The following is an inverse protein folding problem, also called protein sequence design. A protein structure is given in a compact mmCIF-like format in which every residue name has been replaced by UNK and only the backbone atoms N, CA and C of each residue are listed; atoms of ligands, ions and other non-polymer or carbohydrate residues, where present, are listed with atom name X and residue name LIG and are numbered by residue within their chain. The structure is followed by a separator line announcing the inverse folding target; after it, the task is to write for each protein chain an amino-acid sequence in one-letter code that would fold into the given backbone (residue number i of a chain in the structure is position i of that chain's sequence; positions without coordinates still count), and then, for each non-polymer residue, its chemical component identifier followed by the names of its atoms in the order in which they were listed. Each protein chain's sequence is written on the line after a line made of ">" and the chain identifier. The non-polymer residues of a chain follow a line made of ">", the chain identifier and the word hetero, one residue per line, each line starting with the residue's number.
data_IF_440305286824
#
_entry.id   IF_440305286824
#
_cell.length_a   1.000
_cell.length_b   1.000
_cell.length_c   1.000
_cell.angle_alpha   90.00
_cell.angle_beta   90.00
_cell.angle_gamma   90.00
#
_symmetry.space_group_name_H-M   'P 1'
#
loop_
_entity.id
_entity.type
_entity.pdbx_description
1 polymer ?
#
# COMPACT_ATOMS: atom_id res chain seq x y z
N UNK A 1 2.61 -21.78 -15.62
CA UNK A 1 1.58 -21.62 -14.44
C UNK A 1 1.47 -21.37 -13.05
N UNK A 2 2.96 -21.50 -12.40
CA UNK A 2 3.00 -20.80 -10.89
C UNK A 2 3.09 -19.15 -10.61
N UNK A 3 3.38 -18.76 -12.09
CA UNK A 3 3.94 -17.28 -11.76
C UNK A 3 2.93 -15.99 -12.28
N UNK A 4 1.75 -16.65 -12.73
CA UNK A 4 0.36 -16.25 -13.21
C UNK A 4 0.03 -15.90 -12.10
N UNK A 5 -0.34 -17.17 -11.12
CA UNK A 5 -0.96 -17.18 -9.37
C UNK A 5 -0.03 -16.70 -8.30
N UNK A 6 1.23 -16.17 -8.56
CA UNK A 6 2.04 -15.76 -7.58
C UNK A 6 1.46 -13.95 -7.77
N UNK A 7 1.66 -13.48 -9.16
CA UNK A 7 1.10 -12.31 -8.94
C UNK A 7 -0.63 -11.80 -8.64
N UNK A 8 -1.33 -12.50 -8.89
CA UNK A 8 -2.50 -12.38 -8.80
C UNK A 8 -2.85 -12.63 -7.24
N UNK A 9 -2.24 -13.77 -6.24
CA UNK A 9 -1.93 -13.51 -5.16
C UNK A 9 -1.25 -12.45 -4.44
N UNK A 10 -0.17 -11.67 -4.90
CA UNK A 10 0.57 -10.47 -5.17
C UNK A 10 -0.41 -9.33 -4.64
N UNK A 11 -1.27 -9.55 -5.94
CA UNK A 11 -2.30 -8.37 -6.10
C UNK A 11 -3.25 -8.04 -4.47
N UNK A 12 -4.13 -9.56 -4.32
CA UNK A 12 -5.16 -9.68 -3.27
C UNK A 12 -3.96 -9.00 -1.82
N UNK A 13 -3.19 -9.49 -2.03
CA UNK A 13 -2.31 -9.16 -0.21
C UNK A 13 -2.02 -7.73 -0.25
N UNK A 14 -1.85 -6.73 -1.42
CA UNK A 14 -1.85 -5.60 -1.50
C UNK A 14 -3.28 -4.83 -1.08
N UNK A 15 -4.04 -5.19 -1.99
CA UNK A 15 -5.59 -4.78 -1.33
C UNK A 15 -6.19 -5.57 0.01
N UNK A 16 -5.72 -6.73 1.04
CA UNK A 16 -5.70 -6.55 2.00
C UNK A 16 -4.96 -5.68 3.00
N UNK A 17 -3.50 -5.79 2.31
CA UNK A 17 -2.45 -4.74 3.08
C UNK A 17 -2.76 -3.27 3.24
N UNK A 18 -2.92 -2.57 1.92
CA UNK A 18 -4.16 -1.14 2.10
C UNK A 18 -5.53 -1.48 2.91
N UNK A 19 -6.47 -2.14 2.58
CA UNK A 19 -7.62 -2.12 3.45
C UNK A 19 -7.25 -2.31 5.21
N UNK A 20 -6.40 -2.91 5.83
CA UNK A 20 -5.91 -2.61 6.82
C UNK A 20 -4.91 -1.11 7.15
N UNK A 21 -4.21 -0.85 6.21
CA UNK A 21 -3.59 0.28 6.86
C UNK A 21 -4.43 1.77 6.48
N UNK A 22 -5.15 1.15 5.91
CA UNK A 22 -6.61 3.01 5.56
C UNK A 22 -7.26 2.71 6.85
N UNK A 23 -8.10 1.11 7.13
CA UNK A 23 -8.58 1.25 8.60
C UNK A 23 -7.95 1.81 9.89
N UNK A 24 -6.87 1.72 9.74
CA UNK A 24 -5.74 1.92 10.84
C UNK A 24 -5.90 3.63 10.93
N UNK A 25 -5.93 4.28 10.03
CA UNK A 25 -5.99 5.57 10.21
C UNK A 25 -6.89 6.63 10.28
N UNK A 26 -8.26 5.76 9.29
CA UNK A 26 -9.32 6.30 9.74
C UNK A 26 -10.01 5.88 11.03
N UNK A 27 -9.73 5.00 11.61
CA UNK A 27 -10.19 4.61 13.08
C UNK A 27 -9.09 5.40 13.77
N UNK A 28 -7.78 6.24 13.75
CA UNK A 28 -7.26 6.07 14.45
C UNK A 28 -6.62 5.24 15.74
N UNK A 29 -6.62 4.16 15.51
CA UNK A 29 -6.49 3.09 16.59
C UNK A 29 -6.02 1.74 15.64
N UNK A 30 -5.13 0.99 15.99
CA UNK A 30 -4.55 -0.08 15.14
C UNK A 30 -5.66 -1.27 15.23
N UNK A 31 -5.92 -2.01 13.92
CA UNK A 31 -7.31 -3.36 13.82
C UNK A 31 -7.10 -4.36 14.66
N UNK A 32 -8.11 -4.96 15.46
CA UNK A 32 -8.05 -6.13 16.14
C UNK A 32 -8.96 -6.79 15.46
N UNK A 33 -8.29 -8.24 15.74
CA UNK A 33 -6.86 -8.71 16.20
C UNK A 33 -5.52 -7.82 14.84
N UNK A 34 -4.80 -7.47 15.70
CA UNK A 34 -2.72 -7.19 15.12
C UNK A 34 -2.72 -8.73 15.51
N UNK A 35 -1.77 -9.14 13.98
CA UNK A 35 -0.87 -10.09 13.79
C UNK A 35 0.54 -10.35 14.94
N UNK A 36 0.75 -8.64 15.50
CA UNK A 36 1.88 -8.13 16.65
C UNK A 36 1.44 -6.93 16.74
N UNK A 37 2.38 -6.71 17.57
CA UNK A 37 2.56 -5.39 18.14
C UNK A 37 3.15 -4.34 16.86
N UNK A 38 4.50 -4.99 16.65
CA UNK A 38 5.07 -4.81 15.52
C UNK A 38 4.43 -4.07 14.05
N UNK A 39 3.58 -4.78 13.85
CA UNK A 39 2.68 -4.33 12.82
C UNK A 39 1.70 -3.45 13.31
N UNK A 40 1.27 -3.12 14.66
CA UNK A 40 0.54 -2.42 15.39
C UNK A 40 1.22 -0.97 14.91
N UNK A 41 2.61 -1.04 14.83
CA UNK A 41 3.58 0.22 15.65
C UNK A 41 3.67 0.46 14.17
N UNK A 42 3.75 -0.06 13.27
CA UNK A 42 4.09 0.30 11.81
C UNK A 42 2.42 0.88 10.81
N UNK A 43 1.51 0.26 11.32
CA UNK A 43 0.47 0.88 10.21
C UNK A 43 0.37 2.12 10.88
N UNK A 44 0.68 2.39 11.97
CA UNK A 44 0.00 3.41 13.06
C UNK A 44 0.77 4.60 12.20
N UNK A 45 2.10 4.14 12.34
CA UNK A 45 3.16 4.96 11.57
C UNK A 45 3.26 5.27 10.50
N UNK A 46 2.86 4.61 9.16
CA UNK A 46 2.77 4.49 8.05
C UNK A 46 1.25 5.70 7.79
N UNK A 47 0.27 5.30 8.66
CA UNK A 47 -0.99 5.77 8.24
C UNK A 47 -1.38 7.02 9.96
N UNK A 48 -0.93 7.86 9.96
CA UNK A 48 -1.21 8.15 11.81
C UNK A 48 -2.06 9.17 11.65
N UNK A 49 -2.96 9.55 10.62
CA UNK A 49 -4.29 10.57 10.63
C UNK A 49 -5.11 10.41 9.75
N UNK A 50 -6.43 10.36 9.87
CA UNK A 50 -7.80 10.02 8.81
C UNK A 50 -7.49 10.68 7.43
N UNK A 51 -6.64 12.05 7.43
CA UNK A 51 -5.92 12.61 6.34
C UNK A 51 -4.99 11.38 5.40
N UNK A 52 -4.19 11.40 5.89
CA UNK A 52 -2.97 10.12 5.25
C UNK A 52 -4.03 8.19 5.18
N UNK A 53 -4.97 8.31 5.95
CA UNK A 53 -6.42 7.27 5.19
C UNK A 53 -6.77 7.57 3.82
N UNK A 54 -7.16 8.75 3.35
CA UNK A 54 -7.61 9.22 2.52
C UNK A 54 -6.57 8.81 1.32
N UNK A 55 -5.58 9.61 1.73
CA UNK A 55 -4.16 9.41 0.68
C UNK A 55 -3.77 8.15 0.22
N UNK A 56 -3.95 7.20 1.28
CA UNK A 56 -3.26 5.64 1.26
C UNK A 56 -4.30 5.28 0.22
N UNK A 57 -5.62 5.51 0.76
CA UNK A 57 -7.07 5.12 -0.10
C UNK A 57 -6.78 5.08 -1.40
N UNK A 58 -6.55 6.63 -2.01
CA UNK A 58 -6.68 7.07 -3.29
C UNK A 58 -5.05 6.56 -4.11
N UNK A 59 -4.10 6.66 -3.56
CA UNK A 59 -3.27 5.93 -4.00
C UNK A 59 -3.27 4.45 -4.06
N UNK A 60 -3.52 3.80 -3.72
CA UNK A 60 -4.26 2.25 -2.70
C UNK A 60 -4.88 1.44 -4.64
N UNK A 61 -6.03 2.55 -4.50
CA UNK A 61 -7.15 2.11 -5.93
C UNK A 61 -6.33 2.75 -7.45
N UNK A 62 -5.66 3.68 -7.26
CA UNK A 62 -4.54 3.82 -8.76
C UNK A 62 -3.66 2.72 -9.10
N UNK A 63 -2.99 1.85 -7.82
CA UNK A 63 -1.94 1.26 -8.12
C UNK A 63 -2.28 -0.32 -8.33
N UNK A 64 -3.59 -0.49 -7.62
CA UNK A 64 -3.97 -1.79 -7.80
C UNK A 64 -4.72 -2.06 -9.61
N UNK A 65 -5.56 -0.76 -9.89
CA UNK A 65 -5.99 -0.68 -11.20
C UNK A 65 -4.96 -0.75 -12.05
N UNK A 66 -3.80 0.48 -12.03
CA UNK A 66 -2.51 -0.37 -12.59
C UNK A 66 -2.24 -1.54 -12.27
N UNK A 67 -2.00 -2.30 -11.87
CA UNK A 67 -1.28 -3.91 -11.64
C UNK A 67 -2.28 -4.98 -12.33
N UNK A 68 -3.57 -4.58 -12.51
CA UNK A 68 -4.52 -5.42 -12.90
C UNK A 68 -4.69 -5.12 -14.51
N UNK A 69 -4.49 -3.43 -14.88
CA UNK A 69 -4.35 -3.34 -16.41
C UNK A 69 -3.21 -3.70 -16.96
N UNK A 70 -2.35 -3.73 -16.81
CA UNK A 70 -0.62 -3.87 -17.02
C UNK A 70 -0.50 -5.41 -16.92
N UNK A 71 -1.11 -5.99 -16.36
CA UNK A 71 -1.10 -7.74 -16.52
C UNK A 71 -1.86 -8.21 -17.43
N UNK A 72 -3.50 -7.28 -17.32
CA UNK A 72 -4.33 -7.91 -18.63
C UNK A 72 -3.58 -7.09 -20.13
N UNK A 73 -2.62 -6.90 -19.97
CA UNK A 73 -1.70 -6.35 -20.94
C UNK A 73 -0.39 -7.12 -21.60
N UNK A 74 -0.34 -8.03 -20.83
CA UNK A 74 0.71 -8.69 -20.74
C UNK A 74 2.13 -8.07 -20.54
N UNK A 75 2.24 -6.78 -19.66
CA UNK A 75 3.65 -6.11 -19.05
C UNK A 75 4.08 -6.86 -18.01
N UNK A 76 5.28 -6.91 -18.34
CA UNK A 76 6.28 -7.49 -16.86
C UNK A 76 6.25 -6.72 -15.96
N UNK A 77 6.13 -7.80 -15.19
CA UNK A 77 5.32 -8.26 -13.68
C UNK A 77 6.40 -7.56 -13.11
N UNK A 78 7.57 -7.83 -13.01
CA UNK A 78 9.18 -6.88 -12.24
C UNK A 78 8.72 -5.55 -12.16
N UNK A 79 8.20 -5.14 -13.73
CA UNK A 79 8.28 -3.53 -13.95
C UNK A 79 7.13 -2.96 -13.48
N UNK A 80 5.94 -3.68 -13.24
CA UNK A 80 5.00 -3.03 -12.67
C UNK A 80 4.97 -2.95 -11.23
N UNK A 81 5.95 -4.16 -10.71
CA UNK A 81 5.89 -4.12 -9.11
C UNK A 81 6.61 -3.11 -8.58
N UNK A 82 7.43 -2.37 -9.28
CA UNK A 82 8.53 -1.04 -9.16
C UNK A 82 7.45 -0.19 -9.73
N UNK A 83 7.16 0.43 -10.28
CA UNK A 83 6.40 0.88 -10.67
C UNK A 83 5.38 1.16 -9.84
N UNK A 84 4.76 0.48 -9.15
CA UNK A 84 3.74 0.79 -7.82
C UNK A 84 4.69 1.13 -6.75
N UNK A 85 5.72 0.54 -6.06
CA UNK A 85 6.61 0.74 -5.11
C UNK A 85 7.06 2.61 -5.53
N UNK A 86 7.26 3.16 -6.53
CA UNK A 86 7.21 4.25 -7.05
C UNK A 86 6.60 5.30 -6.75
N UNK A 87 5.20 4.91 -6.93
CA UNK A 87 3.77 5.64 -6.63
C UNK A 87 3.72 5.39 -4.89
N UNK A 88 3.88 4.38 -4.35
CA UNK A 88 3.22 4.39 -3.15
C UNK A 88 4.66 5.46 -2.51
N UNK A 89 5.85 5.52 -2.53
CA UNK A 89 6.60 6.36 -1.70
C UNK A 89 6.19 7.83 -2.19
N UNK A 90 5.85 7.85 -3.65
CA UNK A 90 4.95 9.70 -4.01
C UNK A 90 4.01 10.02 -2.65
N UNK A 91 3.12 8.84 -2.71
CA UNK A 91 1.92 9.06 -1.46
C UNK A 91 2.94 9.19 -0.44
N UNK A 92 3.63 8.27 -0.24
CA UNK A 92 4.44 8.34 1.41
C UNK A 92 4.85 9.86 1.88
N UNK A 93 5.73 10.53 0.56
CA UNK A 93 6.48 11.09 0.26
C UNK A 93 5.56 12.77 1.25
N UNK A 94 4.31 12.99 0.50
CA UNK A 94 2.89 13.90 0.70
C UNK A 94 2.82 13.47 2.19
N UNK A 95 1.97 12.38 2.79
CA UNK A 95 2.12 11.96 3.77
C UNK A 95 3.02 12.81 5.16
N UNK A 96 4.49 12.48 4.77
CA UNK A 96 5.54 12.73 5.93
C UNK A 96 6.47 14.02 5.17
N UNK A 97 6.32 14.58 4.56
CA UNK A 97 7.27 15.37 3.47
C UNK A 97 8.67 15.81 4.37
N UNK A 98 8.57 15.89 5.82
CA UNK A 98 9.71 16.20 6.39
C UNK A 98 11.11 15.07 6.45
N UNK A 99 10.75 13.87 6.24
CA UNK A 99 11.59 12.56 6.19
C UNK A 99 12.97 12.61 5.17
N UNK A 100 12.99 13.04 3.88
CA UNK A 100 13.77 13.32 2.80
C UNK A 100 15.15 14.39 3.34
N UNK A 101 14.65 15.07 4.64
CA UNK A 101 15.69 16.32 4.74
C UNK A 101 16.32 14.98 6.08
N UNK A 102 16.14 14.23 6.54
CA UNK A 102 16.95 13.43 7.66
C UNK A 102 17.55 12.33 7.38
N UNK A 103 18.01 11.64 6.33
CA UNK A 103 18.66 10.95 5.69
C UNK A 103 19.76 11.33 4.56
#
# INVERSE_FOLDING_TARGET
>A
KGKAAEFENFIEMMQQFFSRLCKTGAMQSPISPSVTNEEAKIMTYLCPSVSSAHLWAEAAEIAIAKLHKGYLLNIDVESLIIDTFINLEKCYNTIDPNRMINE
#
